data_IF_988872311355
#
_entry.id   IF_988872311355
#
_cell.length_a   1.000
_cell.length_b   1.000
_cell.length_c   1.000
_cell.angle_alpha   90.00
_cell.angle_beta   90.00
_cell.angle_gamma   90.00
#
_symmetry.space_group_name_H-M   'P 1'
#
loop_
_entity.id
_entity.type
_entity.pdbx_description
1 polymer ?
#
# COMPACT_ATOMS: atom_id res chain seq x y z
N UNK A 1 21.13 1.79 17.77
CA UNK A 1 21.32 3.07 16.66
C UNK A 1 19.71 3.67 16.99
N UNK A 2 18.55 3.21 17.41
CA UNK A 2 17.49 3.38 17.79
C UNK A 2 17.04 4.75 18.49
N UNK A 3 17.58 4.64 19.92
CA UNK A 3 17.77 6.11 20.95
C UNK A 3 17.97 6.73 20.71
N UNK A 4 19.33 6.93 19.94
CA UNK A 4 19.96 8.00 19.40
C UNK A 4 19.34 9.05 18.31
N UNK A 5 18.58 8.51 17.31
CA UNK A 5 17.38 9.00 16.86
C UNK A 5 16.02 9.57 17.06
N UNK A 6 15.71 9.14 18.34
CA UNK A 6 14.30 9.67 18.55
C UNK A 6 14.08 10.82 19.87
N UNK A 7 15.64 10.81 20.55
CA UNK A 7 15.78 11.55 21.80
C UNK A 7 16.34 13.36 20.84
N UNK A 8 16.53 13.14 19.38
CA UNK A 8 17.20 14.61 18.68
C UNK A 8 16.17 15.09 18.06
N UNK A 9 15.01 15.77 18.54
CA UNK A 9 14.17 16.58 17.07
C UNK A 9 15.17 17.27 16.25
N UNK A 10 16.34 17.61 16.45
CA UNK A 10 17.61 18.30 15.61
C UNK A 10 17.08 17.23 14.08
N UNK A 11 17.15 16.48 14.29
CA UNK A 11 17.10 15.43 12.80
C UNK A 11 16.62 14.94 12.48
N UNK A 12 15.24 15.39 11.81
CA UNK A 12 14.18 15.18 11.45
C UNK A 12 14.21 14.32 9.98
N UNK A 13 15.32 14.54 9.34
CA UNK A 13 15.82 13.75 7.73
C UNK A 13 16.47 12.97 8.47
N UNK A 14 17.46 12.82 9.17
CA UNK A 14 17.66 11.43 9.46
C UNK A 14 16.82 10.33 10.41
N UNK A 15 15.87 10.81 10.72
CA UNK A 15 14.67 10.15 11.54
C UNK A 15 13.64 9.54 10.23
N UNK A 16 13.52 10.50 8.78
CA UNK A 16 12.87 10.34 7.78
C UNK A 16 13.18 9.29 7.27
N UNK A 17 14.67 9.28 7.09
CA UNK A 17 15.51 8.02 6.11
C UNK A 17 15.40 6.99 7.13
N UNK A 18 16.01 6.92 8.55
CA UNK A 18 15.56 5.76 9.51
C UNK A 18 14.23 4.96 9.14
N UNK A 19 13.27 6.29 9.15
CA UNK A 19 11.84 5.29 9.13
C UNK A 19 11.47 4.64 7.91
N UNK A 20 12.26 5.66 6.17
CA UNK A 20 11.69 4.80 4.85
C UNK A 20 13.04 3.31 5.11
N UNK A 21 13.86 3.49 6.00
CA UNK A 21 14.70 2.21 5.50
C UNK A 21 14.23 1.02 6.43
N UNK A 22 13.30 1.09 7.65
CA UNK A 22 12.86 0.41 8.34
C UNK A 22 11.55 -0.09 7.55
N UNK A 23 11.02 0.57 7.17
CA UNK A 23 9.38 0.76 5.88
C UNK A 23 9.94 -0.65 4.99
N UNK A 24 11.06 -0.39 4.18
CA UNK A 24 11.71 -1.54 3.39
C UNK A 24 12.26 -2.52 3.91
N UNK A 25 12.87 -2.39 4.91
CA UNK A 25 13.59 -3.69 5.23
C UNK A 25 13.05 -3.96 7.03
N UNK A 26 11.93 -3.96 6.97
CA UNK A 26 11.51 -4.37 8.74
C UNK A 26 12.16 -5.09 9.50
N UNK A 27 12.63 -6.40 8.71
CA UNK A 27 13.34 -7.02 9.47
C UNK A 27 14.72 -6.59 10.30
N UNK A 28 15.72 -5.60 9.90
CA UNK A 28 16.81 -5.37 10.48
C UNK A 28 16.04 -4.89 11.46
N UNK A 29 14.59 -4.53 11.85
CA UNK A 29 14.43 -3.78 13.30
C UNK A 29 13.57 -4.96 13.89
N UNK A 30 12.76 -5.25 13.15
CA UNK A 30 11.79 -6.40 13.84
C UNK A 30 12.49 -8.04 14.21
N UNK A 31 13.81 -8.48 13.49
CA UNK A 31 14.30 -9.35 14.20
C UNK A 31 15.53 -9.00 14.95
N UNK A 32 15.98 -7.95 15.37
CA UNK A 32 17.07 -7.51 15.86
C UNK A 32 16.39 -7.79 17.30
N UNK A 33 17.43 -7.97 18.86
CA UNK A 33 17.50 -7.54 20.41
C UNK A 33 17.30 -6.19 20.40
N UNK A 34 17.37 -5.40 19.35
CA UNK A 34 17.17 -3.85 19.67
C UNK A 34 15.92 -3.83 20.39
N UNK A 35 14.83 -4.30 18.94
CA UNK A 35 13.80 -4.45 18.97
C UNK A 35 13.00 -4.29 20.21
N UNK A 36 13.13 -5.67 21.19
CA UNK A 36 12.51 -5.77 22.51
C UNK A 36 12.84 -4.63 23.46
N UNK A 37 13.79 -3.85 23.44
CA UNK A 37 14.29 -2.02 23.89
C UNK A 37 13.74 -1.15 23.64
N UNK A 38 12.62 -1.00 22.47
CA UNK A 38 12.54 0.52 21.53
C UNK A 38 11.26 0.72 22.55
N UNK A 39 11.34 2.04 22.73
CA UNK A 39 10.18 3.04 23.49
C UNK A 39 9.02 2.96 22.83
N UNK A 40 7.91 3.10 24.02
CA UNK A 40 6.84 2.93 22.99
C UNK A 40 6.31 3.88 22.21
N UNK A 41 6.98 5.39 22.21
CA UNK A 41 6.79 5.82 21.21
C UNK A 41 7.10 5.93 19.69
N UNK A 42 8.63 5.12 20.06
CA UNK A 42 9.19 4.92 18.62
C UNK A 42 8.56 3.62 17.84
N UNK A 43 8.12 2.78 18.72
CA UNK A 43 6.82 2.14 17.88
C UNK A 43 5.48 2.20 17.52
N UNK A 44 5.13 3.60 18.10
CA UNK A 44 3.84 3.52 17.49
C UNK A 44 4.24 4.68 15.92
N UNK A 45 5.61 5.37 15.58
CA UNK A 45 5.75 6.02 14.87
C UNK A 45 6.27 5.21 12.99
N UNK A 46 6.34 4.00 14.18
CA UNK A 46 7.47 2.53 12.86
C UNK A 46 5.76 1.93 12.35
N UNK A 47 4.54 2.06 13.25
CA UNK A 47 3.15 1.15 13.33
C UNK A 47 2.25 1.65 12.67
N UNK A 48 2.30 3.25 12.39
CA UNK A 48 1.64 4.42 11.88
C UNK A 48 2.27 4.39 10.50
N UNK A 49 3.45 4.29 9.60
CA UNK A 49 4.32 4.26 8.59
C UNK A 49 3.51 3.00 7.48
N UNK A 50 2.43 3.42 6.60
CA UNK A 50 1.97 2.78 5.51
C UNK A 50 2.51 1.48 4.16
N UNK A 51 3.91 2.19 4.40
CA UNK A 51 5.12 1.63 3.51
C UNK A 51 5.15 0.73 4.08
N UNK A 52 5.39 0.41 5.67
CA UNK A 52 6.06 -1.19 6.03
C UNK A 52 5.92 -2.41 5.63
N UNK A 53 7.11 -2.73 5.39
CA UNK A 53 7.19 -4.48 4.25
C UNK A 53 6.98 -5.36 5.22
N UNK A 54 5.99 -5.60 6.17
CA UNK A 54 5.48 -7.08 7.09
C UNK A 54 3.89 -6.89 7.23
N UNK A 55 3.52 -8.30 7.07
CA UNK A 55 2.25 -8.58 7.36
C UNK A 55 1.71 -8.61 8.46
N UNK A 56 0.42 -8.00 9.04
CA UNK A 56 -0.11 -7.50 10.04
C UNK A 56 -0.02 -8.37 10.93
N UNK A 57 -0.36 -9.93 11.06
CA UNK A 57 0.15 -10.80 11.66
C UNK A 57 1.42 -11.09 12.51
N UNK A 58 2.58 -10.61 11.65
CA UNK A 58 4.01 -11.04 11.76
C UNK A 58 4.13 -9.33 12.89
N UNK A 59 3.41 -8.30 12.36
CA UNK A 59 3.68 -7.07 13.22
C UNK A 59 2.96 -7.32 15.22
N UNK A 60 1.56 -7.88 14.89
CA UNK A 60 0.97 -8.26 15.88
C UNK A 60 1.51 -9.54 16.80
N UNK A 61 2.32 -10.42 16.30
CA UNK A 61 3.37 -11.38 16.76
C UNK A 61 4.19 -10.81 17.71
N UNK A 62 5.19 -9.47 16.68
CA UNK A 62 6.14 -9.07 17.60
C UNK A 62 5.78 -8.02 18.42
N UNK A 63 4.37 -7.72 18.53
CA UNK A 63 4.23 -6.57 19.04
C UNK A 63 4.16 -7.54 20.75
N UNK A 64 3.27 -8.43 20.26
CA UNK A 64 3.29 -9.25 22.27
C UNK A 64 4.31 -9.44 22.22
N UNK A 65 5.55 -10.18 21.76
CA UNK A 65 6.82 -10.39 22.19
C UNK A 65 7.34 -9.03 23.21
N UNK A 66 7.40 -8.12 22.23
CA UNK A 66 7.53 -6.35 22.75
C UNK A 66 6.85 -6.89 24.66
N UNK A 67 5.74 -6.57 23.83
CA UNK A 67 5.10 -6.16 25.52
C UNK A 67 5.42 -7.02 26.57
N UNK A 68 5.34 -8.37 26.29
CA UNK A 68 5.57 -9.16 27.35
C UNK A 68 7.61 -8.98 27.69
N UNK A 69 8.34 -8.45 27.13
CA UNK A 69 9.71 -8.34 27.46
C UNK A 69 10.03 -6.37 28.37
N UNK A 70 8.78 -5.84 27.82
CA UNK A 70 8.73 -4.97 28.63
C UNK A 70 7.92 -4.66 30.35
N UNK A 71 7.42 -5.80 30.56
CA UNK A 71 6.93 -6.38 31.89
C UNK A 71 8.05 -6.80 32.72
N UNK A 72 8.58 -7.57 31.64
CA UNK A 72 9.97 -8.44 32.28
C UNK A 72 10.80 -7.41 33.34
N UNK A 73 11.13 -6.69 32.06
CA UNK A 73 12.04 -4.97 32.43
C UNK A 73 11.26 -4.61 33.67
N UNK A 74 10.23 -3.92 33.77
CA UNK A 74 9.73 -3.56 34.57
C UNK A 74 9.62 -3.79 36.08
N UNK A 75 9.25 -5.43 36.33
CA UNK A 75 9.79 -6.17 37.41
C UNK A 75 11.59 -6.53 37.85
N UNK A 76 12.35 -6.48 36.94
CA UNK A 76 13.66 -6.30 37.42
C UNK A 76 13.84 -4.68 37.94
N UNK A 77 13.22 -3.50 37.14
CA UNK A 77 13.13 -2.39 37.81
C UNK A 77 12.84 -1.77 38.89
N UNK A 78 11.76 -2.33 39.36
CA UNK A 78 11.55 -2.56 40.60
C UNK A 78 12.55 -3.33 41.84
N UNK A 79 13.30 -4.38 41.43
CA UNK A 79 13.84 -4.58 42.25
C UNK A 79 15.18 -4.09 42.24
N UNK A 80 15.68 -3.79 41.80
CA UNK A 80 16.78 -2.61 41.42
C UNK A 80 16.50 -1.25 42.44
N UNK A 81 15.65 -0.56 42.06
CA UNK A 81 15.37 0.75 43.23
C UNK A 81 15.25 0.29 44.47
N UNK A 82 15.13 -0.60 45.01
CA UNK A 82 15.15 -1.30 46.65
C UNK A 82 15.64 -1.84 47.36
N UNK A 83 17.14 -2.01 46.27
CA UNK A 83 18.81 -2.56 47.33
C UNK A 83 19.15 -1.23 48.17
N UNK A 84 18.21 -0.58 48.92
CA UNK A 84 18.83 -0.18 50.31
C UNK A 84 18.51 -0.87 51.65
N UNK A 85 17.75 -1.42 51.15
CA UNK A 85 17.81 -2.44 52.58
C UNK A 85 17.89 -3.47 52.91
N UNK A 86 19.05 -4.59 53.09
CA UNK A 86 19.44 -6.03 53.35
C UNK A 86 17.95 -6.44 54.28
N UNK A 87 16.68 -6.59 54.35
CA UNK A 87 16.17 -7.22 55.23
C UNK A 87 14.77 -7.44 54.27
N UNK A 88 13.88 -8.29 53.81
CA UNK A 88 12.83 -9.05 53.20
C UNK A 88 13.20 -9.74 51.36
N UNK A 89 13.84 -10.91 51.78
CA UNK A 89 13.85 -11.22 50.15
C UNK A 89 13.48 -12.67 50.71
N UNK A 90 11.87 -12.91 51.52
CA UNK A 90 11.42 -14.28 51.63
C UNK A 90 10.13 -13.82 51.32
N UNK A 91 9.16 -13.70 50.30
CA UNK A 91 8.36 -14.29 50.27
C UNK A 91 7.61 -13.93 49.11
N UNK A 92 6.78 -15.13 48.93
CA UNK A 92 5.95 -14.59 47.29
C UNK A 92 6.97 -15.52 46.12
N UNK A 93 7.10 -16.61 46.04
CA UNK A 93 6.82 -17.99 44.84
C UNK A 93 7.31 -19.27 45.78
N UNK A 94 6.60 -19.60 46.55
CA UNK A 94 6.11 -20.67 47.01
C UNK A 94 4.53 -20.88 47.91
N UNK A 95 4.02 -20.68 47.07
CA UNK A 95 2.50 -21.39 46.70
C UNK A 95 1.79 -20.97 46.14
N UNK A 96 1.35 -22.00 44.79
CA UNK A 96 0.49 -22.19 44.53
C UNK A 96 0.28 -22.81 43.21
N UNK A 97 -0.16 -24.61 43.13
CA UNK A 97 -0.05 -25.04 41.84
C UNK A 97 -1.34 -24.59 41.33
N UNK A 98 -1.13 -23.06 40.79
CA UNK A 98 -2.60 -22.94 39.87
C UNK A 98 -1.62 -21.89 38.52
N UNK A 99 -1.05 -22.52 37.62
CA UNK A 99 -0.28 -21.55 36.39
C UNK A 99 -1.30 -21.07 36.12
N UNK A 100 -3.13 -21.13 36.32
CA UNK A 100 -4.17 -20.00 35.52
C UNK A 100 -4.08 -19.09 36.43
N UNK A 101 -3.86 -18.59 37.51
CA UNK A 101 -3.84 -17.08 38.22
C UNK A 101 -2.33 -16.56 37.61
N UNK A 102 -1.28 -17.36 37.29
CA UNK A 102 -0.25 -16.05 37.02
C UNK A 102 -0.19 -15.85 35.43
N UNK A 103 -0.93 -16.45 34.54
CA UNK A 103 -1.27 -15.85 32.94
C UNK A 103 -2.21 -15.10 33.54
N UNK A 104 -3.80 -14.93 34.36
CA UNK A 104 -4.05 -14.06 34.40
C UNK A 104 -3.72 -12.16 34.28
N UNK A 105 -2.45 -12.84 35.41
CA UNK A 105 -1.97 -11.42 36.11
C UNK A 105 -0.80 -10.66 34.68
N UNK A 106 -0.28 -11.58 33.80
CA UNK A 106 0.36 -11.33 33.01
C UNK A 106 -0.33 -10.80 31.66
N UNK A 107 -1.41 -11.11 31.42
CA UNK A 107 -2.01 -10.91 30.43
C UNK A 107 -2.90 -9.32 30.86
N UNK A 108 -3.28 -9.16 31.92
CA UNK A 108 -3.52 -8.01 32.30
C UNK A 108 -2.84 -7.16 32.21
N UNK A 109 -0.90 -7.25 32.37
CA UNK A 109 -0.39 -6.09 32.47
C UNK A 109 0.13 -5.73 30.50
N UNK A 110 0.11 -6.96 29.71
CA UNK A 110 0.08 -6.95 28.63
C UNK A 110 -0.83 -5.97 28.10
N UNK A 111 -2.11 -6.22 28.77
CA UNK A 111 -3.48 -5.50 28.08
C UNK A 111 -2.78 -3.57 28.13
N UNK A 112 -2.63 -3.20 29.64
CA UNK A 112 -1.99 -2.15 30.02
C UNK A 112 -0.75 -1.26 28.82
N UNK A 113 0.38 -2.57 28.53
CA UNK A 113 1.23 -1.99 28.12
C UNK A 113 0.70 -2.29 26.18
N UNK A 114 0.27 -3.05 25.89
CA UNK A 114 -0.74 -2.45 24.44
C UNK A 114 -1.31 -1.76 24.55
N UNK A 115 -2.60 -1.34 25.06
CA UNK A 115 -3.86 -0.45 24.91
C UNK A 115 -3.29 0.76 24.12
N UNK A 116 -2.38 1.53 23.76
CA UNK A 116 -2.13 2.50 22.77
C UNK A 116 -1.98 2.42 21.40
N UNK A 117 -0.84 0.85 21.53
CA UNK A 117 -0.37 0.21 20.22
C UNK A 117 -0.75 -0.66 19.35
N UNK A 118 -1.92 -1.21 20.25
CA UNK A 118 -3.44 -1.71 19.29
C UNK A 118 -3.83 -0.99 18.70
N UNK A 119 -4.07 0.77 18.23
CA UNK A 119 -4.65 1.36 17.59
C UNK A 119 -3.96 1.29 16.42
N UNK A 120 -2.75 0.99 16.58
CA UNK A 120 -2.16 1.01 14.94
C UNK A 120 -1.99 -0.05 14.53
N UNK A 121 -2.54 -0.95 14.86
CA UNK A 121 -2.44 -2.51 14.00
C UNK A 121 -3.48 -3.19 13.23
N UNK A 122 -3.60 -2.98 11.91
CA UNK A 122 -4.79 -2.68 10.99
C UNK A 122 -5.66 -4.75 10.79
N UNK A 123 -6.26 -5.08 11.77
CA UNK A 123 -6.56 -6.44 12.41
C UNK A 123 -7.47 -7.07 10.37
N UNK A 124 -8.06 -5.85 10.25
CA UNK A 124 -8.89 -6.05 9.17
C UNK A 124 -8.23 -6.21 7.78
N UNK A 125 -6.69 -6.24 7.95
CA UNK A 125 -5.75 -6.43 6.73
C UNK A 125 -5.43 -8.21 7.18
N UNK A 126 -5.54 -8.79 7.94
CA UNK A 126 -5.24 -10.25 8.31
C UNK A 126 -6.04 -10.93 7.90
N UNK A 127 -5.42 -12.47 7.58
CA UNK A 127 -6.07 -13.07 6.66
C UNK A 127 -7.09 -14.25 7.98
N UNK A 128 -8.56 -14.02 8.03
CA UNK A 128 -9.02 -14.96 8.82
C UNK A 128 -8.78 -15.99 9.46
N UNK A 129 -8.06 -17.25 8.09
CA UNK A 129 -7.73 -18.27 8.93
C UNK A 129 -6.25 -17.61 9.91
N UNK A 130 -5.38 -17.04 9.80
CA UNK A 130 -4.33 -16.35 10.19
C UNK A 130 -4.66 -15.70 11.47
N UNK A 131 -5.57 -15.33 11.68
CA UNK A 131 -6.26 -14.49 12.87
C UNK A 131 -6.58 -15.10 14.16
N UNK A 132 -7.58 -16.56 13.81
CA UNK A 132 -8.00 -16.65 14.95
C UNK A 132 -6.65 -17.84 16.09
N UNK A 133 -6.02 -18.28 15.14
CA UNK A 133 -4.97 -19.40 16.32
C UNK A 133 -3.84 -18.20 17.07
N UNK A 134 -4.01 -17.12 16.38
CA UNK A 134 -2.89 -16.50 16.76
C UNK A 134 -3.58 -15.11 17.39
N UNK A 135 -4.27 -14.18 17.11
CA UNK A 135 -4.78 -12.64 17.55
C UNK A 135 -5.53 -13.73 18.98
N UNK A 136 -6.71 -14.43 18.75
CA UNK A 136 -7.27 -15.31 19.74
C UNK A 136 -7.10 -14.92 21.09
N UNK A 137 -5.94 -15.67 21.31
CA UNK A 137 -4.92 -16.29 21.86
C UNK A 137 -4.86 -15.17 23.16
N UNK A 138 -4.92 -14.17 22.58
CA UNK A 138 -4.71 -12.65 23.25
C UNK A 138 -5.07 -11.65 23.05
N UNK A 139 -6.48 -12.11 22.68
CA UNK A 139 -8.02 -10.89 22.44
C UNK A 139 -8.13 -10.03 24.05
N UNK A 140 -7.91 -10.48 25.26
CA UNK A 140 -8.50 -9.77 26.13
C UNK A 140 -7.89 -8.06 26.14
N UNK A 141 -6.70 -7.91 25.34
CA UNK A 141 -6.35 -6.15 25.29
C UNK A 141 -7.10 -5.36 23.95
N UNK A 142 -8.03 -6.29 23.44
CA UNK A 142 -8.62 -5.89 22.30
C UNK A 142 -10.42 -5.22 22.94
N UNK A 143 -10.36 -4.51 22.26
CA UNK A 143 -12.28 -4.25 22.97
C UNK A 143 -13.45 -4.73 22.14
N UNK A 144 -14.38 -4.95 22.95
CA UNK A 144 -15.53 -5.87 22.31
C UNK A 144 -15.59 -5.18 20.92
N UNK A 145 -15.79 -3.70 20.79
CA UNK A 145 -16.10 -2.96 19.62
C UNK A 145 -15.25 -3.32 18.36
N UNK A 146 -13.72 -3.60 18.91
CA UNK A 146 -13.18 -3.87 17.99
C UNK A 146 -13.09 -5.13 17.48
N UNK A 147 -13.21 -5.73 18.41
CA UNK A 147 -13.85 -7.51 17.50
C UNK A 147 -14.79 -7.01 16.92
N UNK A 148 -15.82 -6.60 17.02
CA UNK A 148 -17.04 -6.40 16.21
C UNK A 148 -16.83 -6.19 15.21
N UNK A 149 -15.77 -5.01 14.79
CA UNK A 149 -15.66 -4.05 13.82
C UNK A 149 -14.68 -4.91 12.81
N UNK A 150 -13.66 -5.71 13.43
CA UNK A 150 -13.01 -7.25 12.96
C UNK A 150 -14.24 -8.06 12.21
N UNK A 151 -14.60 -8.59 12.69
CA UNK A 151 -15.33 -9.68 12.13
C UNK A 151 -16.26 -8.95 11.21
N UNK A 152 -16.78 -7.84 11.32
CA UNK A 152 -17.71 -7.12 10.07
C UNK A 152 -16.74 -6.96 9.14
N UNK A 153 -16.15 -6.38 8.58
CA UNK A 153 -14.57 -6.67 7.84
C UNK A 153 -14.67 -7.88 7.36
N UNK A 154 -14.12 -8.90 7.96
CA UNK A 154 -14.22 -10.63 7.75
C UNK A 154 -15.77 -10.89 7.08
N UNK A 155 -16.53 -10.36 6.95
CA UNK A 155 -17.95 -10.44 6.26
C UNK A 155 -17.92 -10.08 5.28
N UNK A 156 -17.77 -8.74 5.40
CA UNK A 156 -17.89 -8.08 3.86
C UNK A 156 -16.49 -7.44 3.95
N UNK A 157 -15.92 -7.35 2.95
CA UNK A 157 -14.67 -6.39 2.31
C UNK A 157 -14.97 -5.22 1.71
N UNK A 158 -16.62 -4.86 1.60
CA UNK A 158 -16.65 -3.67 1.25
C UNK A 158 -16.79 -2.60 2.37
N UNK A 159 -16.67 -3.15 3.63
CA UNK A 159 -16.95 -2.49 4.88
C UNK A 159 -16.13 -1.98 5.24
N UNK A 160 -15.98 -0.07 5.66
CA UNK A 160 -14.94 0.85 5.87
C UNK A 160 -15.14 0.29 7.60
N UNK A 161 -13.47 0.29 8.24
CA UNK A 161 -13.36 0.19 9.68
C UNK A 161 -13.87 1.39 10.45
N UNK A 162 -14.70 0.94 11.44
CA UNK A 162 -15.03 2.46 12.30
C UNK A 162 -13.76 2.28 13.32
N UNK A 163 -13.13 1.28 13.72
CA UNK A 163 -11.92 1.01 14.29
C UNK A 163 -10.61 1.46 13.68
N UNK A 164 -9.87 2.38 14.07
CA UNK A 164 -8.61 2.85 13.24
C UNK A 164 -8.32 2.73 11.80
N UNK A 165 -9.34 3.65 10.81
CA UNK A 165 -9.53 3.79 9.60
C UNK A 165 -8.02 3.98 8.90
N UNK A 166 -6.88 3.48 9.80
CA UNK A 166 -5.66 3.73 8.66
C UNK A 166 -5.92 3.46 7.50
N UNK A 167 -4.70 3.96 6.60
CA UNK A 167 -4.90 2.88 5.11
C UNK A 167 -3.95 1.82 4.92
N UNK A 168 -4.32 0.84 4.10
CA UNK A 168 -4.18 -0.64 4.12
C UNK A 168 -2.21 0.12 3.84
N UNK A 169 -1.82 -0.88 4.76
CA UNK A 169 -0.44 -1.18 5.18
C UNK A 169 0.13 -2.07 3.59
N UNK A 170 0.99 -1.32 2.78
CA UNK A 170 0.81 -1.26 1.54
C UNK A 170 2.28 -2.13 1.60
N UNK A 171 3.43 -2.59 1.73
CA UNK A 171 4.74 -2.63 2.02
C UNK A 171 4.99 -3.81 1.35
N UNK A 172 3.93 -4.94 1.38
CA UNK A 172 3.96 -6.03 1.10
C UNK A 172 3.35 -6.51 -0.28
N UNK A 173 2.97 -4.92 -0.85
CA UNK A 173 2.21 -4.78 -2.45
C UNK A 173 3.85 -4.93 -3.52
N UNK A 174 3.86 -6.06 -4.25
CA UNK A 174 4.01 -6.07 -5.39
C UNK A 174 3.92 -5.96 -6.56
N UNK A 175 4.75 -5.13 -7.57
CA UNK A 175 4.48 -4.14 -9.09
C UNK A 175 5.26 -4.76 -9.64
N UNK A 176 5.39 -5.76 -10.49
CA UNK A 176 6.12 -6.33 -11.81
C UNK A 176 6.13 -4.96 -12.46
N UNK A 177 6.74 -4.20 -12.33
CA UNK A 177 7.35 -2.81 -13.19
C UNK A 177 8.73 -2.37 -12.74
N UNK A 178 9.32 -1.76 -14.34
CA UNK A 178 10.58 -0.99 -14.25
C UNK A 178 10.13 -0.02 -14.50
N UNK A 179 8.93 0.82 -14.49
CA UNK A 179 8.87 2.14 -14.82
C UNK A 179 7.73 2.98 -13.46
N UNK A 180 7.31 1.85 -13.03
CA UNK A 180 6.13 2.33 -11.98
C UNK A 180 6.75 1.71 -10.32
N UNK A 181 6.67 2.79 -9.41
CA UNK A 181 7.12 1.98 -7.76
C UNK A 181 5.43 2.12 -6.93
N UNK A 182 5.26 1.82 -5.74
CA UNK A 182 4.26 2.00 -5.33
C UNK A 182 3.51 3.21 -5.27
N UNK A 183 4.26 4.13 -5.08
CA UNK A 183 4.08 5.45 -4.49
C UNK A 183 3.11 6.16 -5.89
N UNK A 184 3.79 5.81 -6.88
CA UNK A 184 3.06 6.20 -8.55
C UNK A 184 1.93 5.23 -8.38
N UNK A 185 2.08 4.08 -8.57
CA UNK A 185 0.47 2.96 -8.58
C UNK A 185 -0.27 3.36 -7.23
N UNK A 186 0.33 3.84 -6.57
CA UNK A 186 -1.02 4.62 -5.27
C UNK A 186 -1.74 5.78 -5.87
N UNK A 187 -0.81 6.74 -6.42
CA UNK A 187 -1.24 7.40 -7.03
C UNK A 187 -2.73 7.81 -8.52
N UNK A 188 -2.32 6.73 -9.21
CA UNK A 188 -2.93 6.03 -10.05
C UNK A 188 -4.14 5.58 -9.99
N UNK A 189 -4.20 4.81 -8.08
CA UNK A 189 -5.58 4.14 -7.80
C UNK A 189 -6.75 5.12 -7.21
N UNK A 190 -5.79 6.34 -6.63
CA UNK A 190 -6.79 7.54 -6.43
C UNK A 190 -7.19 8.15 -7.65
N UNK A 191 -6.86 8.27 -8.85
CA UNK A 191 -7.27 8.61 -9.75
C UNK A 191 -8.45 8.14 -10.37
N UNK A 192 -8.06 6.46 -10.72
CA UNK A 192 -9.50 5.59 -10.76
C UNK A 192 -10.68 5.75 -9.83
N UNK A 193 -10.27 6.01 -8.34
CA UNK A 193 -11.48 6.06 -7.60
C UNK A 193 -11.94 7.04 -7.61
N UNK A 194 -11.55 8.61 -7.86
CA UNK A 194 -11.66 10.05 -8.33
C UNK A 194 -11.97 10.23 -7.34
N UNK A 195 -11.33 10.08 -6.37
CA UNK A 195 -10.56 10.59 -4.80
C UNK A 195 -9.52 11.90 -5.35
N UNK A 196 -10.28 12.74 -4.54
CA UNK A 196 -9.05 14.40 -4.65
C UNK A 196 -7.84 13.81 -3.81
N UNK A 197 -6.65 14.81 -4.14
CA UNK A 197 -5.84 14.25 -3.02
C UNK A 197 -6.20 14.52 -1.87
N UNK A 198 -7.23 15.63 -1.20
CA UNK A 198 -7.61 16.20 -0.16
C UNK A 198 -8.94 15.12 0.31
N UNK A 199 -9.09 13.71 -0.80
CA UNK A 199 -10.30 13.22 0.21
C UNK A 199 -9.61 11.89 1.09
N UNK A 200 -8.99 12.63 2.35
CA UNK A 200 -8.86 11.68 3.79
C UNK A 200 -9.71 10.40 3.69
N UNK A 201 -8.98 9.31 2.77
CA UNK A 201 -8.38 8.00 2.98
C UNK A 201 -8.98 7.12 2.12
N UNK A 202 -8.02 7.09 1.36
CA UNK A 202 -7.69 5.97 0.43
C UNK A 202 -7.60 4.51 1.00
N UNK A 203 -8.98 4.06 0.81
CA UNK A 203 -9.30 2.55 1.10
C UNK A 203 -8.17 1.92 0.37
N UNK A 204 -7.04 0.84 0.65
CA UNK A 204 -5.63 1.16 0.22
C UNK A 204 -5.84 0.41 -1.11
N UNK A 205 -4.44 -0.34 -1.18
CA UNK A 205 -4.59 -0.94 -2.60
C UNK A 205 -5.78 -2.65 -2.76
N UNK A 206 -6.87 -1.81 -3.53
CA UNK A 206 -8.16 -2.92 -4.01
C UNK A 206 -8.00 -2.95 -5.33
N UNK A 207 -6.52 -2.44 -5.75
CA UNK A 207 -6.53 -2.89 -7.04
C UNK A 207 -4.88 -3.85 -7.15
N UNK A 208 -4.91 -5.04 -8.22
CA UNK A 208 -3.80 -5.58 -8.22
C UNK A 208 -3.80 -5.01 -9.40
N UNK A 209 -1.98 -4.95 -9.59
CA UNK A 209 -1.38 -4.73 -11.22
C UNK A 209 -0.86 -5.50 -11.61
N UNK A 210 -1.24 -6.39 -12.09
CA UNK A 210 -1.15 -7.35 -12.98
C UNK A 210 -0.54 -7.02 -14.55
N UNK A 211 0.58 -7.27 -14.79
CA UNK A 211 1.32 -6.85 -16.09
C UNK A 211 1.18 -7.65 -17.12
N UNK A 212 0.52 -7.04 -17.87
CA UNK A 212 0.19 -7.68 -19.63
C UNK A 212 0.82 -7.84 -20.39
N UNK A 213 1.76 -6.68 -20.64
CA UNK A 213 2.43 -6.27 -21.61
C UNK A 213 3.84 -5.09 -21.11
N UNK A 214 4.87 -5.65 -21.67
CA UNK A 214 5.84 -4.72 -21.67
C UNK A 214 6.78 -4.53 -22.95
N UNK A 215 6.40 -3.33 -23.16
CA UNK A 215 7.44 -2.74 -24.49
C UNK A 215 8.92 -3.55 -24.92
N UNK A 216 9.52 -3.59 -24.04
CA UNK A 216 11.24 -4.03 -23.87
C UNK A 216 11.04 -5.59 -23.94
N UNK A 217 10.06 -6.72 -23.46
CA UNK A 217 10.12 -7.33 -23.76
C UNK A 217 9.12 -8.28 -24.84
N UNK A 218 7.90 -7.53 -25.19
CA UNK A 218 7.42 -8.05 -26.18
C UNK A 218 7.19 -6.90 -27.33
N UNK A 219 8.05 -6.61 -27.37
CA UNK A 219 8.65 -5.58 -28.80
C UNK A 219 7.41 -4.10 -28.98
N UNK A 220 7.04 -3.54 -30.09
CA UNK A 220 6.68 -2.80 -30.69
C UNK A 220 5.13 -2.81 -31.49
N UNK A 221 4.87 -4.39 -31.82
CA UNK A 221 3.99 -4.95 -32.62
C UNK A 221 2.49 -5.20 -31.98
N UNK A 222 1.94 -3.98 -32.74
CA UNK A 222 -0.14 -4.07 -32.09
C UNK A 222 -0.07 -5.18 -32.43
N UNK A 223 -0.17 -6.27 -32.85
CA UNK A 223 -0.32 -7.61 -33.08
C UNK A 223 -0.15 -8.31 -31.78
N UNK A 224 1.52 -7.91 -30.99
CA UNK A 224 1.54 -8.38 -29.60
C UNK A 224 0.74 -8.09 -28.39
N UNK A 225 0.31 -6.59 -28.99
CA UNK A 225 -0.21 -5.94 -28.03
C UNK A 225 -1.45 -6.82 -27.91
N UNK A 226 -2.43 -6.80 -28.67
CA UNK A 226 -4.17 -7.47 -28.86
C UNK A 226 -3.81 -8.61 -28.00
N UNK A 227 -2.97 -9.38 -28.81
CA UNK A 227 -2.83 -10.75 -28.51
C UNK A 227 -2.73 -10.79 -26.70
N UNK A 228 -2.15 -9.82 -26.01
CA UNK A 228 -2.03 -9.87 -24.51
C UNK A 228 -2.76 -8.95 -23.60
N UNK A 229 -3.46 -7.87 -24.56
CA UNK A 229 -4.11 -6.84 -23.80
C UNK A 229 -5.29 -6.91 -24.12
N UNK A 230 -5.82 -7.67 -25.05
CA UNK A 230 -7.53 -8.02 -25.55
C UNK A 230 -8.36 -8.46 -24.51
N UNK A 231 -9.52 -8.28 -24.14
CA UNK A 231 -10.52 -8.85 -22.86
C UNK A 231 -9.63 -9.68 -21.76
N UNK A 232 -9.19 -8.28 -21.24
CA UNK A 232 -8.36 -7.87 -20.12
C UNK A 232 -9.08 -7.35 -19.02
N UNK A 233 -10.60 -6.77 -19.19
CA UNK A 233 -10.70 -6.05 -18.56
C UNK A 233 -10.32 -4.52 -18.58
N UNK A 234 -10.43 -3.92 -17.39
CA UNK A 234 -9.75 -2.36 -16.94
C UNK A 234 -8.36 -2.11 -17.04
N UNK A 235 -7.72 -1.28 -18.02
CA UNK A 235 -5.87 -1.02 -17.54
C UNK A 235 -5.41 -0.08 -17.78
N UNK A 236 -4.92 0.26 -17.08
CA UNK A 236 -3.37 1.22 -17.16
C UNK A 236 -2.38 0.76 -17.93
N UNK A 237 -2.46 2.09 -19.00
CA UNK A 237 -0.77 1.95 -19.63
C UNK A 237 0.08 3.11 -19.24
N UNK A 238 1.34 2.94 -19.05
CA UNK A 238 2.41 3.39 -18.71
C UNK A 238 3.34 3.76 -19.76
N UNK A 239 4.17 4.81 -20.14
CA UNK A 239 5.23 4.93 -21.28
C UNK A 239 6.07 6.07 -20.38
N UNK A 240 6.95 5.50 -20.49
CA UNK A 240 8.67 6.45 -20.49
C UNK A 240 8.92 7.01 -21.29
N UNK A 241 8.99 8.43 -21.43
CA UNK A 241 9.72 9.11 -22.10
C UNK A 241 11.32 8.95 -22.58
N UNK A 242 11.69 8.94 -23.35
CA UNK A 242 13.33 8.78 -23.66
C UNK A 242 14.20 9.76 -23.22
N UNK A 243 13.28 11.12 -23.17
CA UNK A 243 14.69 12.10 -23.21
C UNK A 243 14.37 13.09 -21.91
N UNK A 244 13.12 12.97 -20.98
CA UNK A 244 13.27 13.06 -19.75
C UNK A 244 12.70 11.99 -18.47
N UNK A 245 12.48 12.08 -17.26
CA UNK A 245 12.10 11.65 -16.07
C UNK A 245 10.42 11.51 -16.28
N UNK A 246 9.71 12.20 -16.99
CA UNK A 246 8.46 12.20 -17.50
C UNK A 246 8.05 10.51 -17.91
N UNK A 247 6.94 10.13 -17.18
CA UNK A 247 5.85 9.13 -17.54
C UNK A 247 4.30 9.71 -18.29
N UNK A 248 4.19 9.03 -18.98
CA UNK A 248 3.14 9.52 -19.54
C UNK A 248 1.47 7.99 -19.64
N UNK A 249 0.57 8.39 -19.28
CA UNK A 249 -0.21 7.17 -19.46
C UNK A 249 -1.53 7.45 -19.58
N UNK A 250 -2.14 6.55 -19.60
CA UNK A 250 -3.70 6.22 -19.54
C UNK A 250 -4.50 5.10 -18.78
N UNK A 251 -5.74 5.59 -18.48
CA UNK A 251 -6.70 4.33 -17.69
C UNK A 251 -7.91 4.05 -19.01
N UNK A 252 -8.19 3.04 -19.28
CA UNK A 252 -8.98 2.49 -20.01
C UNK A 252 -9.77 1.27 -19.06
N UNK A 253 -10.88 1.90 -18.98
CA UNK A 253 -12.36 1.24 -17.82
C UNK A 253 -12.89 -0.21 -18.95
N UNK A 254 -12.37 -0.49 -19.46
CA UNK A 254 -12.69 -1.74 -20.31
C UNK A 254 -11.48 -2.37 -21.35
N UNK A 255 -11.90 -3.82 -21.62
CA UNK A 255 -11.19 -4.66 -22.89
C UNK A 255 -10.73 -3.63 -23.37
N UNK A 256 -9.59 -3.85 -24.21
CA UNK A 256 -9.19 -3.79 -25.83
C UNK A 256 -9.65 -4.80 -26.47
N UNK A 257 -9.82 -4.53 -27.53
CA UNK A 257 -10.36 -5.60 -28.82
C UNK A 257 -9.59 -4.88 -30.14
N UNK A 258 -9.79 -5.59 -31.18
CA UNK A 258 -9.43 -5.19 -32.01
C UNK A 258 -10.72 -5.24 -33.27
N UNK A 259 -11.86 -4.71 -33.15
CA UNK A 259 -12.47 -4.51 -34.26
C UNK A 259 -12.36 -3.16 -34.61
N UNK A 260 -12.10 -2.60 -34.69
CA UNK A 260 -11.49 -0.73 -34.95
C UNK A 260 -12.94 -0.05 -35.30
N UNK A 261 -13.15 -0.23 -33.20
CA UNK A 261 -14.53 0.60 -32.95
C UNK A 261 -13.85 1.79 -32.05
N UNK A 262 -14.82 2.37 -31.28
CA UNK A 262 -14.42 3.60 -30.30
C UNK A 262 -15.72 3.09 -29.71
N UNK A 263 -14.95 3.15 -28.13
CA UNK A 263 -15.53 2.77 -27.03
C UNK A 263 -15.85 4.34 -25.94
N UNK A 264 -17.23 4.26 -26.18
CA UNK A 264 -17.61 5.81 -24.93
C UNK A 264 -17.57 5.43 -23.90
N UNK A 265 -16.95 6.21 -22.95
CA UNK A 265 -16.56 6.51 -21.47
C UNK A 265 -16.13 8.10 -20.88
N UNK A 266 -16.78 8.25 -19.81
CA UNK A 266 -16.41 9.12 -18.92
C UNK A 266 -15.83 8.72 -17.57
N UNK A 267 -15.47 7.59 -17.83
CA UNK A 267 -14.06 7.27 -16.71
C UNK A 267 -12.86 7.61 -17.19
N UNK A 268 -12.53 7.11 -18.59
CA UNK A 268 -11.07 6.78 -18.65
C UNK A 268 -10.85 8.06 -18.25
N UNK A 269 -9.13 8.28 -17.96
CA UNK A 269 -8.48 9.34 -18.08
C UNK A 269 -7.07 9.15 -19.18
N UNK A 270 -6.18 10.33 -18.65
CA UNK A 270 -4.85 10.15 -19.55
C UNK A 270 -3.86 11.25 -18.24
N UNK A 271 -2.56 10.98 -18.23
CA UNK A 271 -2.11 11.61 -17.04
C UNK A 271 -1.02 12.24 -17.71
N UNK A 272 0.13 12.28 -16.88
CA UNK A 272 1.54 13.21 -17.19
C UNK A 272 1.87 13.46 -15.76
N UNK A 273 3.45 12.62 -15.32
CA UNK A 273 4.01 13.32 -14.37
C UNK A 273 5.47 12.44 -14.40
N UNK A 274 6.34 13.41 -13.59
CA UNK A 274 7.81 13.26 -13.53
C UNK A 274 7.72 12.34 -12.36
N UNK A 275 8.75 11.31 -12.62
CA UNK A 275 8.91 10.05 -11.66
C UNK A 275 9.75 10.59 -10.55
N UNK A 276 10.54 11.42 -10.64
CA UNK A 276 11.12 12.28 -9.46
C UNK A 276 10.43 13.48 -8.37
N UNK A 277 9.20 13.91 -9.14
CA UNK A 277 8.15 14.70 -8.27
C UNK A 277 6.73 14.66 -8.69
N UNK A 278 6.27 14.14 -7.55
CA UNK A 278 4.89 13.51 -8.36
C UNK A 278 3.98 14.83 -8.06
N UNK A 279 4.41 15.96 -7.10
CA UNK A 279 3.66 16.82 -6.87
C UNK A 279 2.64 17.62 -7.86
N UNK A 280 3.45 17.48 -9.22
CA UNK A 280 3.08 18.02 -10.65
C UNK A 280 2.25 17.38 -11.51
N UNK A 281 2.08 15.89 -10.71
CA UNK A 281 1.56 15.06 -11.20
C UNK A 281 -0.32 15.28 -12.07
N UNK A 282 -0.37 15.46 -13.50
CA UNK A 282 -1.29 15.54 -14.00
C UNK A 282 -2.25 14.73 -14.48
N UNK A 283 -3.66 14.77 -14.48
CA UNK A 283 -4.29 13.28 -14.29
C UNK A 283 -5.70 14.75 -15.26
N UNK A 284 -5.68 14.21 -16.56
CA UNK A 284 -6.79 14.63 -17.29
C UNK A 284 -7.85 13.85 -18.08
N UNK A 285 -8.88 14.31 -17.29
CA UNK A 285 -10.04 13.10 -17.64
C UNK A 285 -11.25 13.53 -19.17
N UNK A 286 -11.76 12.57 -19.51
CA UNK A 286 -12.65 12.95 -20.72
C UNK A 286 -13.80 14.13 -20.79
N UNK A 287 -13.01 14.89 -21.87
CA UNK A 287 -14.28 15.80 -21.73
C UNK A 287 -15.49 15.00 -22.12
N UNK A 288 -16.17 15.28 -21.66
CA UNK A 288 -18.47 14.66 -21.64
C UNK A 288 -18.58 15.16 -23.46
N UNK A 289 -18.33 16.56 -24.12
CA UNK A 289 -18.63 16.31 -25.43
C UNK A 289 -18.17 14.96 -26.15
N UNK A 290 -16.95 14.86 -25.68
CA UNK A 290 -16.31 14.21 -26.64
C UNK A 290 -15.95 12.39 -25.86
N UNK A 291 -16.99 12.19 -25.38
CA UNK A 291 -17.51 10.99 -24.40
C UNK A 291 -16.80 9.68 -25.41
N UNK A 292 -17.79 10.01 -26.70
CA UNK A 292 -18.03 8.38 -27.26
C UNK A 292 -16.84 7.98 -28.71
N UNK A 293 -15.46 9.10 -28.54
CA UNK A 293 -14.69 8.54 -29.23
C UNK A 293 -13.41 8.54 -27.98
N UNK A 294 -13.63 7.95 -26.96
CA UNK A 294 -12.59 7.97 -25.64
C UNK A 294 -11.75 6.94 -26.26
N UNK A 295 -12.17 5.59 -26.21
CA UNK A 295 -10.81 4.63 -26.43
C UNK A 295 -11.01 4.38 -27.50
N UNK A 296 -9.77 4.13 -28.62
CA UNK A 296 -10.01 3.51 -29.90
C UNK A 296 -9.71 2.23 -29.94
N UNK A 297 -10.20 1.12 -30.65
CA UNK A 297 -9.67 -0.40 -30.84
C UNK A 297 -8.90 -0.85 -32.10
N UNK A 298 -8.25 0.05 -32.69
CA UNK A 298 -7.89 -0.31 -33.68
C UNK A 298 -6.51 -1.38 -34.28
N UNK A 299 -6.55 -2.48 -34.88
CA UNK A 299 -6.16 -3.81 -34.83
C UNK A 299 -4.38 -2.78 -35.58
N UNK A 300 -4.17 -1.96 -35.26
CA UNK A 300 -3.16 -1.31 -36.80
C UNK A 300 -2.45 -0.31 -35.22
N UNK A 301 -2.74 -0.07 -34.29
CA UNK A 301 -2.41 0.36 -32.75
C UNK A 301 -2.44 -0.63 -31.46
N UNK A 302 -1.55 0.13 -30.90
CA UNK A 302 -1.70 -0.07 -29.77
C UNK A 302 -2.44 0.15 -28.63
N UNK A 303 -2.15 0.68 -27.58
CA UNK A 303 -2.94 1.93 -26.55
C UNK A 303 -3.39 3.21 -27.48
N UNK A 304 -4.46 3.31 -27.50
CA UNK A 304 -5.43 4.59 -28.14
C UNK A 304 -6.56 5.77 -27.59
N UNK A 305 -6.22 6.39 -27.01
CA UNK A 305 -7.39 7.23 -26.48
C UNK A 305 -7.32 8.52 -26.99
N UNK A 306 -8.39 8.53 -27.04
CA UNK A 306 -9.24 10.00 -27.68
C UNK A 306 -9.12 10.08 -29.32
N UNK A 307 -10.12 10.90 -29.56
CA UNK A 307 -9.73 10.82 -30.89
C UNK A 307 -9.30 11.85 -31.93
N UNK A 308 -8.32 12.62 -31.00
CA UNK A 308 -7.56 13.83 -31.01
C UNK A 308 -6.32 12.98 -31.80
N UNK A 309 -6.30 11.67 -31.73
CA UNK A 309 -5.25 10.72 -31.05
C UNK A 309 -4.37 11.77 -30.14
N UNK A 310 -4.86 11.42 -28.55
CA UNK A 310 -4.95 12.04 -27.16
C UNK A 310 -3.56 11.48 -27.21
N UNK A 311 -3.63 10.20 -26.90
CA UNK A 311 -2.24 9.44 -26.14
C UNK A 311 -2.65 7.85 -27.07
N UNK A 312 -1.64 7.84 -28.04
CA UNK A 312 -1.86 6.68 -28.57
C UNK A 312 -0.22 6.23 -29.81
N UNK A 313 -0.07 4.89 -30.02
CA UNK A 313 0.84 4.04 -30.82
C UNK A 313 0.73 3.62 -31.81
N UNK A 314 1.24 3.72 -32.75
CA UNK A 314 1.21 3.24 -34.58
C UNK A 314 2.13 1.70 -34.24
N UNK A 315 1.33 0.64 -35.04
CA UNK A 315 2.24 -0.91 -34.92
C UNK A 315 3.20 -0.21 -35.53
N UNK A 316 4.48 -1.15 -34.95
CA UNK A 316 6.34 -0.94 -34.72
C UNK A 316 6.62 0.53 -34.83
N UNK A 317 6.20 1.22 -33.86
CA UNK A 317 6.53 2.58 -33.62
C UNK A 317 6.87 2.41 -32.11
N UNK A 318 7.72 3.41 -31.73
CA UNK A 318 7.70 3.88 -30.22
C UNK A 318 7.62 5.50 -30.58
N UNK A 319 7.44 6.19 -31.71
CA UNK A 319 7.19 7.38 -31.02
C UNK A 319 5.40 7.11 -30.83
N UNK A 320 4.88 8.14 -30.13
CA UNK A 320 3.74 8.15 -29.06
C UNK A 320 3.40 9.68 -29.72
N UNK A 321 1.74 9.86 -29.85
CA UNK A 321 1.01 11.11 -30.10
C UNK A 321 0.85 11.43 -28.68
N UNK A 322 0.47 12.75 -28.96
CA UNK A 322 -0.06 13.32 -27.76
C UNK A 322 -0.60 14.78 -28.22
N UNK A 323 -1.71 14.21 -29.17
CA UNK A 323 -2.31 15.21 -29.76
C UNK A 323 -4.06 16.11 -29.39
N UNK A 324 -3.89 17.15 -28.55
CA UNK A 324 -5.35 17.49 -28.06
C UNK A 324 -6.55 17.63 -28.72
N UNK A 325 -7.53 16.53 -28.61
CA UNK A 325 -9.11 17.34 -28.84
C UNK A 325 -9.58 16.34 -27.81
N UNK A 326 -9.90 15.53 -27.19
CA UNK A 326 -10.93 14.70 -26.58
C UNK A 326 -10.65 15.02 -25.15
N UNK A 327 -9.13 14.41 -24.50
CA UNK A 327 -8.89 15.01 -23.56
C UNK A 327 -7.92 16.38 -22.91
N UNK A 328 -8.40 16.87 -21.93
CA UNK A 328 -7.68 18.34 -21.63
C UNK A 328 -5.92 17.77 -22.02
N UNK A 329 -5.32 19.21 -22.26
CA UNK A 329 -4.15 19.10 -22.28
C UNK A 329 -3.70 18.97 -21.12
N UNK A 330 -1.80 18.05 -21.18
CA UNK A 330 -1.16 17.20 -20.42
C UNK A 330 0.28 17.79 -20.42
N UNK A 331 0.51 17.53 -21.82
CA UNK A 331 1.82 18.45 -21.98
C UNK A 331 1.91 19.36 -23.11
N UNK A 332 2.76 20.08 -23.49
CA UNK A 332 3.09 20.71 -24.72
C UNK A 332 3.70 20.21 -25.72
N UNK A 333 4.44 19.22 -25.87
CA UNK A 333 4.45 18.65 -26.70
C UNK A 333 3.31 17.57 -27.61
N UNK A 334 3.34 17.56 -28.68
CA UNK A 334 2.78 17.09 -29.99
C UNK A 334 2.65 15.29 -29.79
N UNK A 335 4.19 15.42 -29.57
CA UNK A 335 4.40 13.58 -29.42
C UNK A 335 5.68 13.42 -28.83
N UNK A 336 6.01 12.49 -28.35
CA UNK A 336 7.06 11.69 -27.74
C UNK A 336 7.46 10.42 -27.98
N UNK A 337 9.26 10.21 -28.15
CA UNK A 337 9.59 8.97 -28.24
C UNK A 337 9.85 7.54 -26.66
N UNK A 338 9.12 6.86 -26.79
CA UNK A 338 9.03 5.88 -25.58
C UNK A 338 10.46 5.25 -25.40
N UNK A 339 10.81 5.09 -24.41
CA UNK A 339 12.11 4.03 -23.97
C UNK A 339 11.75 3.01 -23.74
N UNK A 340 10.02 2.60 -22.85
CA UNK A 340 9.34 1.74 -22.86
C UNK A 340 8.08 2.26 -22.74
N UNK A 341 7.26 1.03 -22.78
CA UNK A 341 5.71 1.22 -22.23
C UNK A 341 4.99 -0.10 -21.89
N UNK A 342 4.44 -0.17 -19.82
CA UNK A 342 4.48 -1.30 -19.67
C UNK A 342 2.44 -0.84 -19.37
N UNK A 343 1.46 -1.78 -19.91
CA UNK A 343 0.37 -2.19 -19.50
C UNK A 343 -0.41 -3.38 -18.58
N UNK A 344 -1.25 -2.70 -17.56
CA UNK A 344 -0.90 -3.34 -16.53
C UNK A 344 -2.99 -3.37 -16.76
N UNK A 345 -3.28 -5.19 -16.24
CA UNK A 345 -5.05 -4.75 -16.26
C UNK A 345 -4.72 -4.69 -14.55
N UNK A 346 -6.36 -4.47 -14.47
CA UNK A 346 -6.35 -3.51 -13.29
C UNK A 346 -7.39 -4.75 -12.36
N UNK A 347 -7.02 -5.34 -11.45
CA UNK A 347 -8.42 -6.26 -10.68
C UNK A 347 -8.72 -5.49 -9.44
N UNK A 348 -9.76 -5.64 -9.38
CA UNK A 348 -10.32 -5.01 -8.15
C UNK A 348 -10.16 -6.55 -6.79
N UNK A 349 -9.62 -6.38 -6.17
CA UNK A 349 -9.10 -7.72 -4.85
C UNK A 349 -10.31 -7.54 -4.64
N UNK A 350 -11.41 -7.23 -4.26
CA UNK A 350 -12.69 -7.00 -3.88
C UNK A 350 -13.93 -8.33 -3.92
N UNK A 351 -13.70 -8.62 -5.17
CA UNK A 351 -14.41 -9.13 -6.32
C UNK A 351 -14.34 -10.83 -6.64
N UNK A 352 -13.16 -11.29 -5.72
CA UNK A 352 -12.91 -13.03 -6.54
C UNK A 352 -12.26 -13.55 -5.58
N UNK A 353 -13.09 -14.12 -4.23
CA UNK A 353 -12.96 -15.26 -3.75
C UNK A 353 -14.55 -15.86 -3.37
N UNK A 354 -15.07 -16.13 -4.38
CA UNK A 354 -16.33 -17.20 -3.94
C UNK A 354 -16.43 -18.29 -3.81
#
# INVERSE_FOLDING_TARGET
MVHFITDNKRFNELNEAYLETICEEPKLLFDSEEFLSLKEDELKLILKCDGLDMKEIEIWKKLIKWGFAQNTMLESDIMCEDTNNEDMCEDMCEDTNNEDMCEDKDINVLKKTLSELIKFIRFHQMDHEEFMPVVWKYRHPLSEQLIEDIFTCFLDSDIIPSYNPFLIRWGNFKIDSVLINKEIALLLTKWIDKKTIDDETPKGFHYEFNLLFRSSLDGLSSQVFHRRCDNKGATIVVVKDQDSSFLFGGYNPFDWDCQNVWKRTTNSFIFALDYNNLENATVSRIDHDNSNHAIACDKNFGPFFGEGPDLCVKNNSNIWKLKIKSYPKIAEANSLTALDYEVFQIDNNVTEKS
#
